data_IF_046206426988
#
_entry.id   IF_046206426988
#
_cell.length_a   1.000
_cell.length_b   1.000
_cell.length_c   1.000
_cell.angle_alpha   90.00
_cell.angle_beta   90.00
_cell.angle_gamma   90.00
#
_symmetry.space_group_name_H-M   'P 1'
#
loop_
_entity.id
_entity.type
_entity.pdbx_description
1 polymer ?
#
# COMPACT_ATOMS: atom_id res chain seq x y z
N UNK A 1 -22.18 -0.31 -2.93
CA UNK A 1 -21.73 0.78 -2.67
C UNK A 1 -20.06 1.06 -3.35
N UNK A 2 -19.46 2.76 -3.78
CA UNK A 2 -18.35 2.49 -4.62
C UNK A 2 -17.46 3.18 -3.92
N UNK A 3 -16.09 2.65 -4.21
CA UNK A 3 -15.31 3.56 -4.04
C UNK A 3 -14.38 4.46 -5.31
N UNK A 4 -14.90 5.15 -6.02
CA UNK A 4 -14.43 5.78 -7.27
C UNK A 4 -13.22 6.90 -7.34
N UNK A 5 -12.47 6.70 -8.00
CA UNK A 5 -11.47 7.76 -8.34
C UNK A 5 -11.80 8.62 -9.90
N UNK A 6 -11.38 10.01 -9.79
CA UNK A 6 -12.03 10.21 -10.85
C UNK A 6 -10.48 10.83 -11.69
N UNK A 7 -10.91 10.31 -13.22
CA UNK A 7 -9.25 10.72 -13.82
C UNK A 7 -9.97 12.06 -14.61
N UNK A 8 -9.41 12.16 -15.77
CA UNK A 8 -9.53 13.38 -17.02
C UNK A 8 -10.76 12.98 -17.86
N UNK A 9 -10.77 11.31 -18.08
CA UNK A 9 -11.84 11.07 -19.17
C UNK A 9 -12.86 9.87 -18.57
N UNK A 10 -12.53 9.54 -17.28
CA UNK A 10 -13.31 8.38 -16.63
C UNK A 10 -13.42 8.49 -15.20
N UNK A 11 -14.01 7.42 -14.50
CA UNK A 11 -14.42 7.74 -13.51
C UNK A 11 -14.44 5.83 -13.40
N UNK A 12 -13.45 5.21 -12.78
CA UNK A 12 -12.44 4.44 -12.30
C UNK A 12 -12.84 3.73 -10.89
N UNK A 13 -13.82 2.34 -10.93
CA UNK A 13 -14.17 1.91 -9.63
C UNK A 13 -12.83 1.19 -8.72
N UNK A 14 -12.25 1.72 -7.70
CA UNK A 14 -11.29 0.80 -7.13
C UNK A 14 -11.53 0.04 -6.39
N UNK A 15 -13.25 0.21 -5.97
CA UNK A 15 -13.67 -0.92 -5.31
C UNK A 15 -15.09 -0.76 -5.19
N UNK A 16 -16.03 -1.91 -5.76
CA UNK A 16 -17.20 -1.85 -5.81
C UNK A 16 -18.35 -3.05 -5.43
N UNK A 17 -19.45 -2.45 -5.32
CA UNK A 17 -20.38 -3.50 -4.31
C UNK A 17 -21.62 -3.41 -5.07
N UNK A 18 -22.24 -4.31 -6.17
CA UNK A 18 -23.56 -4.22 -6.74
C UNK A 18 -23.75 -3.64 -8.00
N UNK A 19 -22.09 -3.38 -8.64
CA UNK A 19 -21.94 -3.15 -9.79
C UNK A 19 -20.68 -3.28 -10.40
N UNK A 20 -21.01 -3.92 -11.91
CA UNK A 20 -20.04 -5.33 -12.56
C UNK A 20 -19.18 -4.15 -13.31
N UNK A 21 -19.70 -3.05 -13.78
CA UNK A 21 -18.68 -2.66 -14.57
C UNK A 21 -17.64 -2.14 -13.43
N UNK A 22 -16.21 -2.13 -14.33
CA UNK A 22 -14.66 -1.50 -13.58
C UNK A 22 -14.89 -0.44 -13.50
N UNK A 23 -15.40 0.57 -14.61
CA UNK A 23 -15.18 2.42 -14.40
C UNK A 23 -16.35 2.26 -15.55
N UNK A 24 -16.78 4.24 -15.24
CA UNK A 24 -17.61 4.78 -16.57
C UNK A 24 -17.00 5.86 -17.09
N UNK A 25 -17.60 6.51 -18.10
CA UNK A 25 -17.31 7.33 -18.46
C UNK A 25 -17.53 8.62 -17.69
N UNK A 26 -16.80 10.04 -17.92
CA UNK A 26 -16.59 10.97 -16.85
C UNK A 26 -17.71 11.86 -17.11
N UNK A 27 -18.28 11.72 -18.30
CA UNK A 27 -19.69 12.69 -18.81
C UNK A 27 -20.80 12.31 -17.51
N UNK A 28 -20.96 11.01 -17.99
CA UNK A 28 -22.20 10.31 -17.29
C UNK A 28 -21.87 10.35 -15.78
N UNK A 29 -21.08 9.96 -14.76
CA UNK A 29 -20.30 9.97 -13.82
C UNK A 29 -21.38 10.82 -12.48
N UNK A 30 -21.89 10.23 -11.86
CA UNK A 30 -22.50 11.28 -10.93
C UNK A 30 -21.89 12.00 -9.56
N UNK A 31 -20.21 10.99 -9.92
CA UNK A 31 -19.41 11.35 -8.83
C UNK A 31 -18.36 12.36 -9.34
N UNK A 32 -18.49 13.04 -10.68
CA UNK A 32 -18.29 14.15 -11.41
C UNK A 32 -18.74 15.38 -11.13
N UNK A 33 -19.83 15.32 -10.48
CA UNK A 33 -20.47 16.43 -9.95
C UNK A 33 -20.40 16.76 -8.38
N UNK A 34 -20.07 15.39 -7.23
CA UNK A 34 -19.82 15.17 -6.30
C UNK A 34 -18.43 16.06 -5.65
N UNK A 35 -17.34 15.31 -7.10
CA UNK A 35 -16.08 16.17 -6.34
C UNK A 35 -15.91 18.01 -6.39
N UNK A 36 -16.83 18.20 -6.89
CA UNK A 36 -17.09 19.77 -7.13
C UNK A 36 -17.86 20.23 -5.99
N UNK A 37 -18.14 19.50 -4.98
CA UNK A 37 -18.52 19.88 -3.88
C UNK A 37 -18.03 19.74 -2.36
N UNK A 38 -17.77 20.31 -1.35
CA UNK A 38 -17.53 20.49 0.07
C UNK A 38 -17.97 19.56 1.05
N UNK A 39 -18.81 19.16 1.00
CA UNK A 39 -19.72 18.29 1.46
C UNK A 39 -20.59 17.01 0.31
N UNK A 40 -21.09 16.02 1.63
CA UNK A 40 -21.88 15.46 0.60
C UNK A 40 -22.96 15.58 -0.47
N UNK A 41 -22.47 15.48 -1.46
CA UNK A 41 -23.41 15.48 -2.77
C UNK A 41 -24.41 14.23 -2.73
N UNK A 42 -25.91 14.73 -2.25
CA UNK A 42 -26.99 13.48 -2.71
C UNK A 42 -28.22 14.40 -3.48
N UNK A 43 -28.56 13.36 -4.38
CA UNK A 43 -29.53 13.74 -5.24
C UNK A 43 -31.00 12.16 -5.25
N UNK A 44 -32.03 12.96 -4.46
CA UNK A 44 -32.83 12.07 -3.82
C UNK A 44 -33.85 10.85 -5.06
N UNK A 45 -34.22 11.56 -5.91
CA UNK A 45 -34.60 10.69 -7.42
C UNK A 45 -34.16 11.55 -8.83
N UNK A 46 -33.04 10.79 -8.92
CA UNK A 46 -32.28 11.01 -10.31
C UNK A 46 -33.42 11.67 -11.06
N UNK A 47 -34.37 10.85 -11.61
CA UNK A 47 -35.23 11.01 -12.71
C UNK A 47 -35.95 12.17 -12.94
N UNK A 48 -36.13 12.57 -11.61
CA UNK A 48 -36.61 14.42 -11.60
C UNK A 48 -35.52 15.16 -11.29
N UNK A 49 -34.37 14.73 -11.24
CA UNK A 49 -33.01 15.98 -11.42
C UNK A 49 -32.61 16.38 -12.82
N UNK A 50 -32.58 17.80 -13.19
CA UNK A 50 -32.29 18.22 -14.13
C UNK A 50 -30.98 17.68 -14.54
N UNK A 51 -30.49 17.48 -13.86
CA UNK A 51 -28.61 17.03 -14.32
C UNK A 51 -28.81 15.60 -14.64
N UNK A 52 -29.65 14.50 -14.12
CA UNK A 52 -29.53 13.16 -14.14
C UNK A 52 -31.00 12.27 -15.00
N UNK A 53 -31.62 13.78 -15.54
CA UNK A 53 -33.27 12.71 -15.79
C UNK A 53 -33.00 12.20 -16.97
N UNK A 54 -31.84 12.75 -18.10
CA UNK A 54 -31.33 12.07 -19.23
C UNK A 54 -29.98 11.28 -19.30
N UNK A 55 -29.58 10.80 -18.01
CA UNK A 55 -28.52 10.05 -17.89
C UNK A 55 -28.56 8.89 -18.54
N UNK A 56 -27.85 8.35 -18.88
CA UNK A 56 -27.92 6.65 -19.35
C UNK A 56 -27.64 5.41 -18.07
N UNK A 57 -27.31 6.13 -17.14
CA UNK A 57 -27.02 5.09 -16.24
C UNK A 57 -28.96 5.55 -15.32
N UNK A 58 -29.57 6.73 -15.58
CA UNK A 58 -30.55 6.56 -15.11
C UNK A 58 -31.83 6.17 -15.70
N UNK A 59 -31.94 6.61 -17.25
CA UNK A 59 -33.21 6.32 -18.37
C UNK A 59 -32.98 4.82 -19.10
N UNK A 60 -31.54 4.22 -18.82
CA UNK A 60 -31.42 2.56 -19.95
C UNK A 60 -31.21 2.07 -17.98
N UNK A 61 -29.56 1.71 -18.51
CA UNK A 61 -29.09 0.51 -17.12
C UNK A 61 -28.23 1.21 -16.28
N UNK A 62 -27.71 0.89 -15.17
CA UNK A 62 -28.72 0.28 -14.10
C UNK A 62 -29.94 1.16 -13.62
N UNK A 63 -30.38 1.85 -13.98
CA UNK A 63 -31.38 2.82 -13.56
C UNK A 63 -31.25 3.35 -11.77
N UNK A 64 -30.28 3.64 -11.87
CA UNK A 64 -29.98 4.79 -10.61
C UNK A 64 -31.24 5.23 -10.62
N UNK A 65 -31.41 5.82 -8.90
CA UNK A 65 -32.98 6.57 -9.04
C UNK A 65 -32.40 7.50 -7.44
N UNK A 66 -31.79 6.97 -6.53
CA UNK A 66 -30.97 7.90 -5.29
C UNK A 66 -29.16 7.31 -5.52
N UNK A 67 -28.55 8.96 -5.01
CA UNK A 67 -27.07 8.82 -5.65
C UNK A 67 -26.93 9.89 -3.89
N UNK A 68 -25.89 9.04 -3.05
CA UNK A 68 -25.21 10.16 -2.25
C UNK A 68 -23.50 9.69 -2.07
N UNK A 69 -22.77 10.97 -2.40
CA UNK A 69 -21.59 11.22 -2.79
C UNK A 69 -21.00 11.79 -1.76
N UNK A 70 -20.00 11.16 -0.93
CA UNK A 70 -18.70 12.10 0.02
C UNK A 70 -17.68 11.87 -0.66
N UNK A 71 -16.99 13.29 -1.12
CA UNK A 71 -15.91 13.65 -1.90
C UNK A 71 -14.68 13.01 -0.91
N UNK A 72 -13.64 12.23 -1.39
CA UNK A 72 -12.31 11.88 -0.82
C UNK A 72 -11.22 12.69 -1.78
N UNK A 73 -11.01 13.58 -0.37
CA UNK A 73 -10.28 14.78 -0.96
C UNK A 73 -9.07 14.26 0.29
N UNK A 74 -7.99 14.52 -0.78
CA UNK A 74 -6.64 14.52 0.12
C UNK A 74 -6.25 15.61 1.15
N UNK A 75 -5.38 15.08 1.82
CA UNK A 75 -4.60 16.23 2.60
C UNK A 75 -3.85 17.94 2.15
N UNK A 76 -3.75 17.60 0.51
CA UNK A 76 -3.58 18.70 -0.18
C UNK A 76 -4.61 19.98 -0.47
N UNK A 77 -6.35 19.29 -0.08
CA UNK A 77 -7.56 19.57 -0.63
C UNK A 77 -7.42 19.55 -2.34
N UNK A 78 -7.42 18.52 -2.34
CA UNK A 78 -7.29 17.68 -4.46
C UNK A 78 -8.65 16.40 -3.90
N UNK A 79 -9.47 17.06 -4.58
CA UNK A 79 -10.92 15.81 -4.71
C UNK A 79 -10.43 14.63 -5.81
N UNK A 80 -10.15 13.58 -5.03
CA UNK A 80 -9.55 12.73 -5.52
C UNK A 80 -10.96 11.58 -6.20
N UNK A 81 -11.99 11.58 -6.13
CA UNK A 81 -13.07 11.13 -6.06
C UNK A 81 -14.19 11.16 -5.11
N UNK A 82 -15.12 9.75 -4.75
CA UNK A 82 -16.02 9.88 -3.96
C UNK A 82 -15.92 8.59 -3.60
N UNK A 83 -16.72 8.25 -2.33
CA UNK A 83 -17.24 7.11 -1.52
C UNK A 83 -18.82 7.13 -1.68
N UNK A 84 -19.28 6.56 -2.69
CA UNK A 84 -21.04 6.82 -2.92
C UNK A 84 -21.61 5.17 -2.70
N UNK A 85 -22.81 5.67 -2.77
CA UNK A 85 -24.17 4.72 -2.57
C UNK A 85 -25.05 5.06 -3.47
N UNK A 86 -25.73 4.22 -3.94
CA UNK A 86 -26.69 4.07 -5.31
C UNK A 86 -27.92 3.39 -4.82
N UNK A 87 -28.76 3.57 -4.95
CA UNK A 87 -30.11 2.88 -5.05
C UNK A 87 -30.67 2.90 -6.26
N UNK A 88 -31.55 2.19 -6.51
CA UNK A 88 -32.77 1.60 -7.65
C UNK A 88 -34.30 2.56 -7.26
N UNK A 89 -34.21 2.84 -5.89
CA UNK A 89 -35.31 3.23 -5.05
C UNK A 89 -35.45 4.81 -5.22
N UNK A 90 -35.97 6.06 -5.11
CA UNK A 90 -35.75 6.94 -4.59
C UNK A 90 -36.12 7.15 -2.99
N UNK A 91 -34.67 7.81 -2.63
CA UNK A 91 -34.31 8.01 -1.11
C UNK A 91 -34.19 9.28 -0.73
N UNK A 92 -34.36 9.65 1.12
CA UNK A 92 -33.59 10.88 1.04
C UNK A 92 -32.80 10.08 2.08
N UNK A 93 -31.65 10.98 2.34
CA UNK A 93 -30.79 10.52 3.21
C UNK A 93 -30.91 11.52 4.56
N UNK A 94 -30.61 10.74 5.62
CA UNK A 94 -30.74 11.31 6.74
C UNK A 94 -29.65 12.14 7.26
N UNK A 95 -29.26 13.24 8.31
CA UNK A 95 -28.05 13.90 8.40
C UNK A 95 -27.13 12.87 8.94
N UNK A 96 -27.90 11.90 9.90
CA UNK A 96 -27.02 10.70 10.43
C UNK A 96 -26.26 9.51 9.30
N UNK A 97 -26.89 9.29 8.48
CA UNK A 97 -26.47 8.88 7.09
C UNK A 97 -25.26 9.93 6.15
N UNK A 98 -25.63 10.67 5.98
CA UNK A 98 -24.40 11.58 5.36
C UNK A 98 -23.08 11.88 6.31
N UNK A 99 -23.31 12.09 7.63
CA UNK A 99 -21.92 11.95 8.51
C UNK A 99 -21.17 11.00 8.73
N UNK A 100 -22.19 9.70 8.39
CA UNK A 100 -21.67 8.68 8.17
C UNK A 100 -20.84 7.94 7.49
N UNK A 101 -21.25 8.64 6.49
CA UNK A 101 -20.70 8.74 4.61
C UNK A 101 -19.47 9.41 4.83
N UNK A 102 -19.27 10.67 5.26
CA UNK A 102 -18.22 11.60 5.34
C UNK A 102 -17.04 10.74 6.17
N UNK A 103 -17.61 10.28 7.17
CA UNK A 103 -16.59 9.37 8.36
C UNK A 103 -16.02 8.45 7.54
N UNK A 104 -16.74 7.96 6.83
CA UNK A 104 -15.89 6.34 6.35
C UNK A 104 -15.21 6.93 5.17
N UNK A 105 -15.23 7.94 4.15
CA UNK A 105 -14.61 8.90 3.18
C UNK A 105 -13.46 9.16 3.84
N UNK A 106 -13.54 9.65 5.30
CA UNK A 106 -12.02 10.28 5.82
C UNK A 106 -11.07 9.35 6.16
N UNK A 107 -11.94 8.11 6.68
CA UNK A 107 -11.00 6.98 6.59
C UNK A 107 -10.39 6.01 5.48
N UNK A 108 -11.35 6.47 4.51
CA UNK A 108 -10.39 5.46 3.44
C UNK A 108 -8.99 6.38 2.76
N UNK A 109 -9.29 7.92 2.91
CA UNK A 109 -8.63 8.96 2.26
C UNK A 109 -7.31 8.42 3.28
N UNK A 110 -7.44 8.72 4.75
CA UNK A 110 -6.14 8.49 5.42
C UNK A 110 -5.56 7.19 5.61
N UNK A 111 -6.26 5.77 4.84
CA UNK A 111 -5.72 4.61 4.40
C UNK A 111 -5.00 4.38 3.30
N UNK A 112 -5.55 5.17 2.34
CA UNK A 112 -4.52 5.69 0.95
C UNK A 112 -3.38 6.74 1.22
N UNK A 113 -3.32 7.45 2.10
CA UNK A 113 -2.04 7.95 2.63
C UNK A 113 -1.29 7.39 3.29
N UNK A 114 -1.45 6.52 4.13
CA UNK A 114 -0.71 5.46 4.32
C UNK A 114 -0.04 4.32 3.44
N UNK A 115 -0.77 3.70 2.67
CA UNK A 115 -0.56 2.78 1.20
C UNK A 115 0.70 3.39 1.00
N UNK A 116 0.06 4.72 0.19
CA UNK A 116 0.85 5.76 -0.67
C UNK A 116 2.73 5.81 -0.12
N UNK A 117 2.35 6.86 1.68
CA UNK A 117 3.89 6.97 1.92
C UNK A 117 4.61 5.50 1.97
N UNK A 118 3.74 4.58 2.57
CA UNK A 118 4.87 3.08 2.28
C UNK A 118 5.20 2.98 1.38
N UNK A 119 4.90 2.52 -0.02
CA UNK A 119 5.05 2.55 -1.12
C UNK A 119 6.27 3.38 -1.97
N UNK A 120 6.17 4.93 -1.06
CA UNK A 120 7.03 5.63 -1.31
C UNK A 120 8.61 5.05 -0.37
N UNK A 121 8.33 4.67 0.46
CA UNK A 121 9.30 4.08 1.42
C UNK A 121 9.80 2.62 1.61
N UNK A 122 8.98 1.83 0.93
CA UNK A 122 9.83 0.50 0.64
C UNK A 122 11.10 -0.02 -0.11
N UNK A 123 10.86 0.80 -1.35
CA UNK A 123 12.39 0.70 -2.14
C UNK A 123 13.52 0.89 -1.41
N UNK A 124 13.48 2.09 -0.37
CA UNK A 124 14.39 2.63 -0.24
C UNK A 124 15.14 1.51 1.15
N UNK A 125 14.01 0.79 1.89
CA UNK A 125 14.86 -0.20 2.83
C UNK A 125 14.77 -1.25 1.81
N UNK A 126 14.22 -2.15 1.10
CA UNK A 126 14.73 -2.76 0.45
C UNK A 126 16.28 -2.69 -0.56
N UNK A 127 16.68 -1.50 -0.99
CA UNK A 127 17.71 -1.45 -1.46
C UNK A 127 19.36 -1.60 0.04
N UNK A 128 18.84 -0.88 0.99
CA UNK A 128 19.44 -0.38 1.95
C UNK A 128 19.94 -1.90 2.42
N UNK A 129 18.89 -3.01 2.85
CA UNK A 129 19.08 -3.73 3.11
C UNK A 129 19.85 -5.09 1.57
N UNK A 130 19.75 -4.38 0.93
CA UNK A 130 20.45 -5.45 -0.44
C UNK A 130 21.83 -5.23 -0.23
N UNK A 131 22.27 -3.96 -0.23
CA UNK A 131 23.60 -3.35 0.21
C UNK A 131 24.66 -4.38 1.23
N UNK A 132 23.65 -4.06 2.52
CA UNK A 132 24.31 -4.64 3.68
C UNK A 132 24.27 -6.09 3.03
N UNK A 133 23.60 -7.00 2.96
CA UNK A 133 23.63 -8.57 1.97
C UNK A 133 25.00 -8.53 1.37
N UNK A 134 25.57 -8.09 0.95
CA UNK A 134 26.26 -7.93 0.00
C UNK A 134 27.65 -7.29 0.56
N UNK A 135 27.56 -5.86 1.38
CA UNK A 135 28.91 -6.01 2.34
C UNK A 135 29.26 -7.34 3.33
N UNK A 136 28.19 -8.32 3.78
CA UNK A 136 28.36 -8.98 4.75
C UNK A 136 28.94 -9.96 4.15
N UNK A 137 28.62 -10.70 3.10
CA UNK A 137 28.60 -11.93 1.97
C UNK A 137 30.57 -11.37 1.81
N UNK A 138 30.95 -10.09 1.58
CA UNK A 138 32.56 -9.96 1.27
C UNK A 138 32.96 -9.71 2.38
N UNK A 139 32.53 -9.10 3.63
CA UNK A 139 33.41 -9.58 5.03
C UNK A 139 33.72 -11.10 4.94
N UNK A 140 32.67 -11.65 5.65
CA UNK A 140 32.06 -12.79 5.72
C UNK A 140 33.44 -14.01 4.98
N UNK A 141 33.98 -14.07 4.05
CA UNK A 141 35.41 -14.24 3.70
C UNK A 141 36.57 -13.99 4.35
N UNK A 142 36.93 -12.68 4.26
CA UNK A 142 38.57 -12.23 4.57
C UNK A 142 38.28 -12.82 6.41
N UNK A 143 37.04 -12.29 7.29
CA UNK A 143 37.14 -13.02 8.63
C UNK A 143 37.44 -13.98 8.59
N UNK A 144 36.89 -15.46 7.85
CA UNK A 144 36.50 -16.87 7.81
C UNK A 144 38.22 -16.73 7.59
N UNK A 145 38.58 -16.39 6.89
CA UNK A 145 40.75 -16.77 6.23
C UNK A 145 41.12 -16.11 7.67
N UNK A 146 41.23 -15.11 8.55
CA UNK A 146 41.31 -14.40 9.49
C UNK A 146 41.70 -15.70 10.99
N UNK A 147 40.14 -16.44 10.95
CA UNK A 147 39.98 -17.54 11.78
C UNK A 147 41.08 -18.62 11.41
N UNK A 148 40.68 -19.46 10.27
CA UNK A 148 41.02 -20.37 9.98
C UNK A 148 43.08 -20.13 10.31
N UNK A 149 43.28 -19.08 9.84
CA UNK A 149 45.05 -18.94 9.83
C UNK A 149 44.99 -18.84 11.41
N UNK A 150 44.02 -17.92 12.31
CA UNK A 150 44.47 -17.90 13.66
C UNK A 150 44.43 -19.35 14.36
N UNK A 151 43.65 -20.52 13.78
CA UNK A 151 43.28 -21.41 14.45
C UNK A 151 44.72 -22.34 13.73
N UNK A 152 45.06 -22.33 13.15
CA UNK A 152 46.17 -23.02 12.32
C UNK A 152 47.60 -22.48 13.23
N UNK A 153 47.60 -21.13 13.71
CA UNK A 153 49.15 -20.78 14.10
C UNK A 153 48.84 -21.34 15.62
N UNK A 154 47.65 -21.38 16.46
CA UNK A 154 47.57 -21.69 17.71
C UNK A 154 47.41 -23.62 17.76
N UNK A 155 47.40 -24.34 16.60
CA UNK A 155 48.18 -25.49 16.76
C UNK A 155 49.75 -25.24 16.35
N UNK A 156 50.57 -24.39 16.12
CA UNK A 156 51.82 -24.58 16.17
C UNK A 156 52.63 -24.39 17.44
N UNK A 157 53.96 -24.56 17.85
CA UNK A 157 54.62 -24.43 18.89
C UNK A 157 55.04 -22.67 19.23
N UNK A 158 54.00 -22.43 19.14
CA UNK A 158 54.34 -20.10 19.70
C UNK A 158 54.62 -19.78 21.05
N UNK A 159 55.34 -18.99 20.92
CA UNK A 159 55.45 -18.52 22.55
C UNK A 159 54.44 -17.90 23.27
N UNK A 160 54.69 -17.64 24.48
CA UNK A 160 53.16 -17.00 25.16
C UNK A 160 52.94 -15.81 24.53
N UNK A 161 53.65 -15.00 24.28
CA UNK A 161 53.35 -14.02 23.02
C UNK A 161 52.75 -14.01 22.38
N UNK A 162 53.10 -14.77 21.03
CA UNK A 162 52.40 -15.12 19.75
C UNK A 162 50.96 -15.83 20.11
N UNK A 163 51.08 -16.81 21.32
CA UNK A 163 49.87 -17.32 21.50
C UNK A 163 48.87 -16.34 22.05
N UNK A 164 48.81 -15.27 22.59
CA UNK A 164 48.53 -14.24 23.01
C UNK A 164 47.62 -13.70 22.31
N UNK A 165 48.57 -13.49 20.86
CA UNK A 165 47.95 -12.57 19.91
C UNK A 165 47.47 -13.28 18.85
N UNK A 166 47.65 -14.42 18.66
CA UNK A 166 46.89 -15.49 17.82
C UNK A 166 45.49 -15.61 18.53
N UNK A 167 45.34 -15.83 19.69
CA UNK A 167 44.02 -15.77 21.02
C UNK A 167 43.26 -14.47 20.33
N UNK A 168 44.03 -13.20 20.46
CA UNK A 168 43.38 -12.03 20.17
C UNK A 168 42.42 -11.97 18.86
N UNK A 169 43.48 -12.08 17.85
CA UNK A 169 42.87 -12.41 16.47
C UNK A 169 41.92 -13.73 15.91
N UNK A 170 41.71 -14.58 16.44
CA UNK A 170 41.19 -15.22 16.75
C UNK A 170 39.53 -14.83 17.11
N UNK A 171 39.41 -14.16 18.66
CA UNK A 171 38.17 -13.87 19.11
C UNK A 171 37.68 -12.72 18.80
N UNK A 172 38.93 -11.98 18.13
CA UNK A 172 38.30 -10.50 16.66
C UNK A 172 37.45 -10.78 16.02
N UNK A 173 38.10 -11.96 15.01
CA UNK A 173 37.41 -12.59 14.34
C UNK A 173 36.07 -13.03 14.40
N UNK A 174 35.60 -14.16 15.47
CA UNK A 174 34.45 -14.47 16.06
C UNK A 174 33.14 -13.15 16.37
N UNK A 175 33.82 -12.08 17.25
CA UNK A 175 33.30 -11.36 17.24
C UNK A 175 32.68 -10.44 16.36
N UNK A 176 33.55 -10.41 15.19
CA UNK A 176 33.26 -9.79 14.15
C UNK A 176 32.22 -10.02 13.41
N UNK A 177 32.29 -11.44 13.02
CA UNK A 177 31.08 -12.68 12.41
C UNK A 177 30.23 -12.59 13.11
N UNK A 178 29.75 -11.91 14.49
CA UNK A 178 28.73 -12.07 15.00
C UNK A 178 28.24 -11.00 14.93
N UNK A 179 28.75 -10.06 14.96
CA UNK A 179 28.69 -8.34 14.44
C UNK A 179 27.77 -8.16 13.25
N UNK A 180 28.51 -9.23 12.39
CA UNK A 180 27.81 -8.50 10.85
C UNK A 180 26.58 -10.01 10.47
N UNK A 181 26.22 -10.47 11.61
CA UNK A 181 25.64 -11.43 11.80
C UNK A 181 24.03 -10.69 12.13
N UNK A 182 24.15 -10.15 13.22
CA UNK A 182 23.14 -9.16 13.85
C UNK A 182 23.22 -8.29 13.47
N UNK A 183 23.84 -7.36 12.37
CA UNK A 183 22.97 -6.28 11.19
C UNK A 183 22.34 -7.06 10.19
N UNK A 184 22.41 -7.75 9.86
CA UNK A 184 22.07 -9.02 8.42
C UNK A 184 20.43 -9.17 9.40
N UNK A 185 20.74 -9.64 10.40
CA UNK A 185 19.17 -10.16 10.80
C UNK A 185 18.20 -8.81 11.13
N UNK A 186 18.82 -7.58 11.73
CA UNK A 186 18.12 -6.42 11.59
C UNK A 186 17.65 -5.58 10.40
N UNK A 187 18.18 -6.21 9.14
CA UNK A 187 18.19 -5.82 8.43
C UNK A 187 17.36 -6.16 7.44
N UNK A 188 16.86 -7.73 7.91
CA UNK A 188 15.62 -8.53 7.29
C UNK A 188 14.54 -7.94 8.22
N UNK A 189 14.70 -7.89 9.62
CA UNK A 189 13.58 -7.48 10.41
C UNK A 189 12.58 -6.31 9.47
N UNK A 190 13.51 -5.63 9.47
CA UNK A 190 13.40 -3.70 9.16
C UNK A 190 12.20 -4.05 7.40
N UNK A 191 12.93 -5.12 6.86
CA UNK A 191 11.98 -5.79 5.55
C UNK A 191 10.57 -6.55 6.16
N UNK A 192 10.86 -7.06 6.88
CA UNK A 192 9.37 -8.47 7.15
C UNK A 192 8.64 -7.29 8.28
N UNK A 193 9.09 -6.60 9.15
CA UNK A 193 8.54 -6.19 10.68
C UNK A 193 6.93 -5.91 9.88
N UNK A 194 6.64 -5.28 9.11
CA UNK A 194 5.42 -4.73 8.47
C UNK A 194 5.67 -2.99 7.79
N UNK A 195 6.35 -2.65 7.08
CA UNK A 195 6.64 -1.72 6.39
C UNK A 195 6.24 -2.02 5.03
N UNK A 196 5.85 -3.61 5.05
CA UNK A 196 5.20 -4.31 3.29
C UNK A 196 4.60 -5.16 3.95
N UNK A 197 3.33 -5.43 3.54
CA UNK A 197 2.53 -6.68 3.68
C UNK A 197 2.22 -7.54 1.80
N UNK A 198 3.90 -7.99 1.54
CA UNK A 198 3.82 -8.45 0.62
C UNK A 198 3.58 -10.12 0.40
N UNK A 199 2.75 -10.65 1.07
CA UNK A 199 2.76 -12.08 1.24
C UNK A 199 1.06 -12.17 1.67
N UNK A 200 0.24 -11.67 0.62
CA UNK A 200 -1.45 -12.04 0.58
C UNK A 200 -1.24 -13.08 -0.52
N UNK A 201 -1.00 -14.25 -0.67
CA UNK A 201 -1.48 -15.13 -2.04
C UNK A 201 -2.26 -14.43 -3.06
N UNK A 202 -1.88 -14.04 -4.18
CA UNK A 202 -2.44 -13.80 -5.69
C UNK A 202 -2.58 -15.36 -5.85
N UNK A 203 -3.91 -15.72 -5.46
CA UNK A 203 -4.23 -17.06 -6.52
C UNK A 203 -4.65 -16.34 -7.62
N UNK A 204 -3.64 -16.57 -8.54
CA UNK A 204 -4.24 -16.63 -10.25
C UNK A 204 -4.96 -17.04 -10.47
N UNK A 205 -6.28 -16.60 -11.10
CA UNK A 205 -7.88 -17.43 -11.36
C UNK A 205 -6.44 -17.21 -12.81
N UNK A 206 -6.33 -17.85 -13.35
CA UNK A 206 -6.14 -18.24 -15.10
C UNK A 206 -7.24 -18.82 -15.90
N UNK A 207 -8.04 -18.21 -16.17
CA UNK A 207 -9.11 -18.90 -17.07
C UNK A 207 -8.25 -18.75 -18.23
N UNK A 208 -8.22 -19.93 -18.98
CA UNK A 208 -8.34 -19.97 -20.60
C UNK A 208 -9.36 -20.27 -21.10
N UNK A 209 -9.35 -19.45 -21.95
CA UNK A 209 -10.58 -19.66 -22.81
C UNK A 209 -10.44 -20.31 -23.81
N UNK A 210 -10.93 -21.58 -23.81
CA UNK A 210 -10.91 -22.43 -25.08
C UNK A 210 -13.20 -21.50 -25.68
#
# INVERSE_FOLDING_TARGET
>A
ALMSLIDENRQWFKSAVGVDAPETPRDVAFCSHAILQKDVFTVADALADERFSDNPLVTGGPKVRAYAGAPLISAQGLPLGTLCVIDHKQREFTTAQKATLKLIASQVITRMEIRRLRQEIHPQFTHAAGVLASISHELRTPLNGILGASEMLLDTDLSEEQRRWAELSKRSAVALLGAVEQVLELGREVVTSGLVPGGGSTSRGEGESA
#
